data_IF_876187621434
#
_entry.id   IF_876187621434
#
_cell.length_a   1.000
_cell.length_b   1.000
_cell.length_c   1.000
_cell.angle_alpha   90.00
_cell.angle_beta   90.00
_cell.angle_gamma   90.00
#
_symmetry.space_group_name_H-M   'P 1'
#
loop_
_entity.id
_entity.type
_entity.pdbx_description
1 polymer ?
#
# COMPACT_ATOMS: atom_id res chain seq x y z
N UNK A 1 -29.00 5.61 3.42
CA UNK A 1 -27.43 5.10 2.41
C UNK A 1 -26.20 4.61 3.20
N UNK A 2 -25.81 3.31 3.21
CA UNK A 2 -24.70 3.16 3.67
C UNK A 2 -23.65 3.33 3.41
N UNK A 3 -22.89 4.37 4.20
CA UNK A 3 -21.68 5.35 4.44
C UNK A 3 -20.22 4.06 3.53
N UNK A 4 -20.26 4.53 2.76
CA UNK A 4 -19.25 3.39 1.51
C UNK A 4 -17.76 3.89 2.25
N UNK A 5 -16.84 2.85 2.19
CA UNK A 5 -15.89 2.38 3.07
C UNK A 5 -14.62 3.16 1.43
N UNK A 6 -13.57 3.83 2.47
CA UNK A 6 -12.33 3.59 1.49
C UNK A 6 -11.18 2.30 1.30
N UNK A 7 -10.86 2.13 0.29
CA UNK A 7 -10.33 1.34 0.26
C UNK A 7 -8.87 1.31 1.13
N UNK A 8 -9.02 0.42 1.89
CA UNK A 8 -7.88 0.86 3.37
C UNK A 8 -6.29 0.29 3.05
N UNK A 9 -6.99 -0.83 1.96
CA UNK A 9 -4.83 -1.18 1.71
C UNK A 9 -5.24 -1.97 0.61
N UNK A 10 -3.83 -2.62 -0.15
CA UNK A 10 -3.91 -2.58 -1.44
C UNK A 10 -4.63 -4.07 -1.66
N UNK A 11 -5.88 -4.11 -2.25
CA UNK A 11 -6.52 -5.48 -2.48
C UNK A 11 -5.34 -6.33 -3.40
N UNK A 12 -5.08 -7.28 -3.15
CA UNK A 12 -5.01 -8.37 -3.97
C UNK A 12 -5.20 -8.10 -5.64
N UNK A 13 -4.63 -8.55 -6.80
CA UNK A 13 -5.36 -8.20 -8.15
C UNK A 13 -6.69 -8.80 -8.02
N UNK A 14 -7.69 -8.07 -8.16
CA UNK A 14 -9.25 -7.71 -8.50
C UNK A 14 -9.84 -9.40 -9.05
N UNK A 15 -8.91 -9.51 -10.21
CA UNK A 15 -9.06 -11.32 -10.86
C UNK A 15 -7.78 -11.98 -10.30
N UNK A 16 -8.07 -13.00 -10.43
CA UNK A 16 -7.09 -14.37 -10.33
C UNK A 16 -5.86 -14.01 -11.24
N UNK A 17 -4.44 -14.69 -10.71
CA UNK A 17 -3.74 -15.01 -12.09
C UNK A 17 -3.64 -16.31 -12.15
N UNK A 18 -2.96 -16.31 -13.80
CA UNK A 18 -2.60 -17.78 -14.39
C UNK A 18 -1.53 -17.39 -14.92
N UNK A 19 -0.89 -18.81 -15.08
CA UNK A 19 0.89 -19.05 -15.36
C UNK A 19 0.56 -19.58 -16.90
N UNK A 20 1.01 -19.04 -17.65
CA UNK A 20 0.71 -20.08 -19.09
C UNK A 20 2.11 -19.70 -19.70
N UNK A 21 2.66 -21.47 -19.94
CA UNK A 21 3.87 -21.75 -20.36
C UNK A 21 4.66 -21.50 -21.69
N UNK A 22 4.06 -20.01 -21.66
CA UNK A 22 4.30 -19.31 -23.16
C UNK A 22 5.50 -18.13 -22.80
N UNK A 23 6.07 -17.92 -24.09
CA UNK A 23 7.29 -16.74 -23.26
C UNK A 23 6.87 -15.08 -23.45
N UNK A 24 7.72 -14.51 -22.02
CA UNK A 24 6.41 -13.34 -22.22
C UNK A 24 6.80 -12.26 -23.37
N UNK A 25 6.22 -12.11 -23.78
CA UNK A 25 6.03 -10.66 -24.40
C UNK A 25 6.80 -8.97 -23.89
N UNK A 26 6.88 -9.14 -22.49
CA UNK A 26 7.51 -7.97 -21.58
C UNK A 26 8.95 -8.52 -21.33
N UNK A 27 9.49 -9.93 -21.26
CA UNK A 27 11.12 -9.73 -20.65
C UNK A 27 11.38 -11.13 -21.95
N UNK A 28 12.29 -10.97 -22.39
CA UNK A 28 13.02 -11.21 -22.91
C UNK A 28 13.39 -12.96 -22.71
N UNK A 29 13.60 -12.93 -21.51
CA UNK A 29 14.23 -14.50 -21.13
C UNK A 29 13.51 -15.26 -20.09
N UNK A 30 12.07 -14.75 -20.46
CA UNK A 30 11.13 -15.38 -19.59
C UNK A 30 10.01 -16.24 -20.13
N UNK A 31 10.29 -17.38 -19.70
CA UNK A 31 9.41 -18.70 -20.67
C UNK A 31 8.51 -18.73 -20.42
N UNK A 32 7.59 -18.42 -19.32
CA UNK A 32 5.83 -18.07 -18.88
C UNK A 32 5.69 -16.49 -18.81
N UNK A 33 3.95 -16.52 -19.28
CA UNK A 33 3.48 -15.51 -19.00
C UNK A 33 2.51 -15.52 -17.32
N UNK A 34 2.56 -14.36 -17.02
CA UNK A 34 1.65 -14.55 -16.13
C UNK A 34 0.46 -13.30 -16.22
N UNK A 35 -0.45 -14.19 -16.69
CA UNK A 35 -2.01 -13.15 -16.95
C UNK A 35 -2.82 -12.83 -15.93
N UNK A 36 -3.78 -12.03 -16.25
CA UNK A 36 -5.19 -12.02 -14.97
C UNK A 36 -5.98 -12.99 -16.11
N UNK A 37 -6.43 -13.35 -15.42
CA UNK A 37 -8.03 -14.39 -15.51
C UNK A 37 -9.52 -13.91 -15.70
N UNK A 38 -10.41 -14.13 -16.11
CA UNK A 38 -11.42 -13.34 -16.36
C UNK A 38 -12.13 -13.65 -14.74
N UNK A 39 -11.65 -14.66 -13.94
CA UNK A 39 -12.42 -15.11 -12.57
C UNK A 39 -11.78 -13.68 -11.68
N UNK A 40 -13.10 -13.17 -11.06
CA UNK A 40 -12.65 -12.51 -10.06
C UNK A 40 -12.26 -13.10 -8.73
N UNK A 41 -11.29 -12.59 -8.22
CA UNK A 41 -10.58 -13.01 -6.65
C UNK A 41 -11.51 -13.16 -5.72
N UNK A 42 -11.75 -13.86 -4.69
CA UNK A 42 -13.10 -14.30 -3.82
C UNK A 42 -12.60 -13.28 -2.73
N UNK A 43 -10.99 -13.04 -2.12
CA UNK A 43 -10.93 -11.80 -1.77
C UNK A 43 -11.80 -10.23 -1.86
N UNK A 44 -10.87 -10.14 -3.19
CA UNK A 44 -12.22 -8.89 -3.71
C UNK A 44 -13.64 -8.77 -3.64
N UNK A 45 -13.88 -9.83 -3.73
CA UNK A 45 -15.96 -9.88 -3.38
C UNK A 45 -16.07 -10.06 -2.38
N UNK A 46 -15.42 -10.54 -1.73
CA UNK A 46 -15.42 -10.09 0.36
C UNK A 46 -15.10 -8.96 0.61
N UNK A 47 -14.42 -8.16 -0.18
CA UNK A 47 -14.20 -6.62 0.05
C UNK A 47 -15.16 -5.79 -0.47
N UNK A 48 -16.45 -6.29 -0.97
CA UNK A 48 -17.36 -5.85 -1.96
C UNK A 48 -17.26 -4.51 -3.26
N UNK A 49 -16.34 -5.51 -4.06
CA UNK A 49 -15.95 -5.13 -4.89
C UNK A 49 -16.77 -4.61 -6.17
N UNK A 50 -17.51 -5.51 -6.12
CA UNK A 50 -18.95 -5.04 -7.46
C UNK A 50 -20.18 -4.08 -6.90
N UNK A 51 -19.68 -3.73 -5.53
CA UNK A 51 -20.49 -2.23 -5.12
C UNK A 51 -19.03 -0.91 -5.11
N UNK A 52 -18.12 -0.95 -5.45
CA UNK A 52 -17.14 0.23 -5.53
C UNK A 52 -17.22 0.55 -6.41
N UNK A 53 -17.06 1.91 -6.40
CA UNK A 53 -16.63 2.95 -8.06
C UNK A 53 -15.10 3.04 -8.12
N UNK A 54 -14.97 2.32 -9.19
CA UNK A 54 -13.96 3.16 -9.97
C UNK A 54 -13.86 4.56 -10.35
N UNK A 55 -12.69 5.11 -9.73
CA UNK A 55 -12.12 6.33 -10.03
C UNK A 55 -11.02 6.60 -10.50
N UNK A 56 -10.73 7.49 -11.55
CA UNK A 56 -9.84 7.99 -12.58
C UNK A 56 -8.11 8.10 -11.48
N UNK A 57 -7.08 7.10 -11.81
CA UNK A 57 -6.12 6.87 -10.99
C UNK A 57 -4.79 8.15 -11.33
N UNK A 58 -5.55 9.46 -10.53
CA UNK A 58 -4.58 10.49 -11.93
C UNK A 58 -3.14 10.41 -11.10
N UNK A 59 -2.92 9.95 -10.30
CA UNK A 59 -1.42 9.92 -10.41
C UNK A 59 -0.79 8.02 -9.55
N UNK A 60 0.29 8.05 -9.60
CA UNK A 60 1.04 6.77 -8.96
C UNK A 60 0.25 6.25 -7.50
N UNK A 61 -0.05 7.18 -6.70
CA UNK A 61 -0.55 6.88 -5.74
C UNK A 61 -1.42 7.02 -4.86
N UNK A 62 -2.15 5.95 -4.32
CA UNK A 62 -3.29 5.83 -3.62
C UNK A 62 -3.68 7.17 -2.58
N UNK A 63 -4.73 7.96 -2.76
CA UNK A 63 -5.01 9.19 -2.02
C UNK A 63 -6.09 9.24 -1.55
N UNK A 64 -6.70 9.69 -0.63
CA UNK A 64 -8.44 10.02 -0.59
C UNK A 64 -8.79 11.54 0.63
N UNK A 65 -9.56 12.17 0.37
CA UNK A 65 -9.98 13.47 1.16
C UNK A 65 -10.51 13.60 2.68
N UNK A 66 -10.17 13.31 3.56
CA UNK A 66 -10.67 13.62 4.87
C UNK A 66 -10.41 14.39 5.55
N UNK A 67 -10.74 14.96 6.98
CA UNK A 67 -10.98 16.05 7.99
C UNK A 67 -9.07 15.63 8.38
N UNK A 68 -8.75 16.38 9.06
CA UNK A 68 -7.42 16.87 9.64
C UNK A 68 -7.21 18.13 10.29
N UNK A 69 -7.79 18.61 11.74
CA UNK A 69 -7.24 20.10 12.26
C UNK A 69 -8.67 20.97 11.63
N UNK A 70 -9.71 19.80 11.48
CA UNK A 70 -10.96 21.02 11.42
C UNK A 70 -10.99 21.10 10.10
N UNK A 71 -10.07 20.95 9.14
CA UNK A 71 -9.92 20.78 7.19
C UNK A 71 -10.20 20.26 6.36
N UNK A 72 -10.06 20.00 5.18
CA UNK A 72 -10.22 19.33 4.15
C UNK A 72 -8.49 18.57 4.38
N UNK A 73 -7.92 17.76 4.02
CA UNK A 73 -6.83 17.00 3.36
C UNK A 73 -6.51 16.42 2.55
N UNK A 74 -5.88 16.16 1.16
CA UNK A 74 -5.45 15.16 1.11
C UNK A 74 -4.23 14.16 1.58
N UNK A 75 -4.73 13.13 1.51
CA UNK A 75 -4.09 11.58 2.31
C UNK A 75 -3.88 11.00 1.41
N UNK A 76 -2.30 10.85 1.32
CA UNK A 76 -1.79 9.98 0.48
C UNK A 76 -0.94 8.91 0.95
N UNK A 77 -0.95 7.47 0.58
CA UNK A 77 -0.09 6.41 1.01
C UNK A 77 1.18 6.92 1.30
N UNK A 78 1.98 6.86 2.84
CA UNK A 78 3.17 6.89 3.25
C UNK A 78 3.40 5.84 4.35
N UNK A 79 3.95 4.52 3.33
CA UNK A 79 3.91 3.12 4.33
C UNK A 79 5.09 3.74 5.24
N UNK A 80 5.58 3.60 6.57
CA UNK A 80 6.95 3.81 7.12
C UNK A 80 7.69 2.88 7.04
N UNK A 81 9.15 2.64 6.37
CA UNK A 81 9.74 2.03 6.12
C UNK A 81 11.29 2.07 6.91
N UNK A 82 11.91 0.47 6.82
CA UNK A 82 12.78 0.39 7.60
C UNK A 82 13.95 1.38 7.30
N UNK A 83 14.67 1.65 8.26
CA UNK A 83 15.90 2.31 7.91
C UNK A 83 17.31 1.55 6.84
N UNK A 84 17.90 2.05 6.48
CA UNK A 84 18.92 1.23 5.65
C UNK A 84 19.70 -0.08 6.85
N UNK A 85 20.13 -0.14 8.34
CA UNK A 85 20.79 -0.93 8.56
C UNK A 85 20.03 -1.69 8.96
N UNK A 86 18.76 -1.95 9.12
CA UNK A 86 17.39 -2.54 9.36
C UNK A 86 17.04 -3.34 8.69
N UNK A 87 16.64 -2.66 7.53
CA UNK A 87 16.24 -3.81 5.64
C UNK A 87 17.54 -4.26 5.52
N UNK A 88 19.10 -4.46 5.96
CA UNK A 88 20.08 -5.27 6.12
C UNK A 88 19.95 -6.43 6.61
N UNK A 89 19.43 -6.08 8.05
CA UNK A 89 19.75 -6.79 8.96
C UNK A 89 18.21 -8.29 8.68
N UNK A 90 17.29 -7.49 8.43
CA UNK A 90 15.76 -8.04 7.70
C UNK A 90 16.25 -9.32 6.60
N UNK A 91 16.44 -8.29 5.54
CA UNK A 91 17.23 -9.11 4.29
C UNK A 91 17.98 -10.64 4.69
N UNK A 92 19.07 -10.30 5.32
CA UNK A 92 19.68 -11.24 6.10
C UNK A 92 18.78 -12.19 6.78
N UNK A 93 18.12 -12.06 7.84
CA UNK A 93 17.21 -13.05 8.33
C UNK A 93 16.57 -14.13 7.58
N UNK A 94 15.56 -12.96 6.67
CA UNK A 94 15.04 -13.74 5.47
C UNK A 94 15.71 -14.78 4.58
N UNK A 95 17.00 -14.32 4.25
CA UNK A 95 18.24 -14.97 3.14
C UNK A 95 18.51 -16.24 4.06
N UNK A 96 18.51 -16.32 5.49
CA UNK A 96 18.83 -17.53 5.97
C UNK A 96 18.03 -18.49 6.49
N UNK A 97 17.05 -17.84 7.02
CA UNK A 97 15.84 -18.38 7.96
C UNK A 97 14.54 -18.96 6.36
N UNK A 98 14.40 -18.43 5.29
CA UNK A 98 13.74 -18.37 4.19
C UNK A 98 12.00 -18.35 4.78
N UNK A 99 12.56 -17.30 5.89
CA UNK A 99 11.18 -17.03 6.32
C UNK A 99 11.24 -15.32 7.45
N UNK A 100 10.19 -14.63 7.40
CA UNK A 100 10.32 -13.66 8.32
C UNK A 100 9.79 -13.85 9.73
N UNK A 101 9.31 -15.48 10.30
CA UNK A 101 8.98 -15.68 11.26
C UNK A 101 10.14 -15.28 11.89
N UNK A 102 10.02 -14.62 13.56
CA UNK A 102 11.02 -14.74 14.78
C UNK A 102 11.75 -13.70 14.38
N UNK A 103 11.65 -12.72 13.37
CA UNK A 103 12.38 -11.50 13.15
C UNK A 103 11.66 -10.42 14.22
N UNK A 104 12.84 -10.16 15.26
CA UNK A 104 12.23 -8.86 16.47
C UNK A 104 12.95 -7.51 15.74
N UNK A 105 11.64 -6.73 15.73
CA UNK A 105 11.44 -5.30 15.35
C UNK A 105 11.60 -4.55 16.45
N UNK A 106 12.32 -3.13 16.67
CA UNK A 106 12.36 -2.44 17.70
C UNK A 106 12.15 -1.11 16.94
N UNK A 107 10.79 -0.81 17.15
CA UNK A 107 9.72 0.52 15.85
C UNK A 107 10.30 1.39 16.23
N UNK A 108 11.12 1.93 17.57
CA UNK A 108 11.42 3.01 17.39
C UNK A 108 12.75 3.07 16.63
N UNK A 109 13.81 2.34 16.74
CA UNK A 109 15.20 2.69 16.82
C UNK A 109 15.19 1.91 14.92
N UNK A 110 14.27 0.87 14.33
CA UNK A 110 14.49 0.00 13.15
C UNK A 110 14.03 1.18 12.22
N UNK A 111 12.94 1.88 12.09
CA UNK A 111 12.19 2.81 11.19
C UNK A 111 12.55 4.01 11.31
N UNK A 112 11.99 4.20 9.97
CA UNK A 112 12.34 5.71 9.42
C UNK A 112 11.18 6.71 10.31
N UNK A 113 11.55 7.96 10.75
CA UNK A 113 10.73 8.93 11.16
C UNK A 113 9.57 8.83 10.25
N UNK A 114 8.24 9.28 10.90
CA UNK A 114 7.05 9.94 9.77
C UNK A 114 6.39 11.13 10.59
N UNK A 115 5.85 12.06 9.36
CA UNK A 115 5.25 13.38 10.34
C UNK A 115 4.09 12.91 11.23
N UNK A 116 4.07 14.07 12.22
CA UNK A 116 2.76 14.02 13.41
C UNK A 116 1.46 13.81 12.59
N UNK A 117 1.23 13.50 11.65
CA UNK A 117 -0.24 13.88 10.65
C UNK A 117 0.00 12.26 10.29
N UNK A 118 0.64 11.54 10.31
CA UNK A 118 0.98 9.80 9.95
C UNK A 118 0.33 9.13 10.95
N UNK A 119 -0.73 8.36 10.26
CA UNK A 119 -1.71 7.21 10.73
C UNK A 119 -1.15 5.84 10.07
N UNK A 120 -1.51 5.12 11.19
CA UNK A 120 -1.16 3.36 10.47
C UNK A 120 -2.79 3.45 9.73
N UNK A 121 -2.74 2.20 8.73
CA UNK A 121 -3.73 2.00 7.68
C UNK A 121 -4.69 0.85 8.97
N UNK A 122 -5.64 1.06 8.85
CA UNK A 122 -6.97 0.71 9.40
C UNK A 122 -6.76 -1.06 10.10
N UNK A 123 -6.40 -1.82 9.21
CA UNK A 123 -6.04 -3.14 9.08
C UNK A 123 -4.69 -3.59 9.47
N UNK A 124 -3.75 -2.68 10.26
CA UNK A 124 -1.93 -2.98 10.61
C UNK A 124 -2.08 -4.07 11.86
N UNK A 125 -1.70 -4.64 11.89
CA UNK A 125 -1.61 -5.10 13.15
C UNK A 125 -1.10 -4.48 14.41
N UNK A 126 -1.18 -4.28 15.47
CA UNK A 126 -0.59 -3.53 16.48
C UNK A 126 0.01 -4.80 17.89
N UNK A 127 0.93 -4.35 18.61
CA UNK A 127 1.13 -4.85 19.67
C UNK A 127 1.69 -4.37 20.55
N UNK A 128 1.40 -4.21 22.06
CA UNK A 128 1.14 -3.36 22.85
C UNK A 128 0.94 -1.48 22.59
N UNK A 129 -0.01 -1.91 21.61
CA UNK A 129 -0.78 -0.87 21.20
C UNK A 129 0.21 0.04 20.20
N UNK A 130 1.22 -0.35 19.25
CA UNK A 130 1.89 0.43 18.74
C UNK A 130 1.45 -0.84 16.82
N UNK A 131 1.98 0.03 15.96
CA UNK A 131 1.30 -0.43 14.61
C UNK A 131 2.91 -1.63 14.45
N UNK A 132 2.98 -2.88 14.23
CA UNK A 132 3.95 -3.81 14.11
C UNK A 132 4.13 -3.81 12.14
N UNK A 133 5.30 -4.23 11.44
CA UNK A 133 5.34 -4.00 10.36
C UNK A 133 4.94 -5.52 9.75
N UNK A 134 4.32 -5.45 8.28
CA UNK A 134 4.28 -6.57 7.54
C UNK A 134 5.31 -7.26 7.41
N UNK A 135 4.68 -8.88 6.57
CA UNK A 135 5.84 -10.01 5.79
C UNK A 135 7.02 -8.91 4.93
N UNK A 136 7.01 -7.63 4.56
CA UNK A 136 7.85 -7.56 3.97
C UNK A 136 8.36 -6.15 4.65
N UNK A 137 8.11 -5.88 6.03
CA UNK A 137 9.18 -5.01 6.86
C UNK A 137 8.47 -3.93 6.91
N UNK A 138 7.57 -3.01 6.29
CA UNK A 138 6.82 -2.10 6.18
C UNK A 138 5.89 -1.95 6.84
N UNK A 139 5.36 -1.05 7.19
CA UNK A 139 3.97 -0.50 8.43
C UNK A 139 3.39 0.52 7.52
N UNK A 140 1.88 -0.10 6.95
CA UNK A 140 1.36 0.68 5.83
C UNK A 140 0.61 1.76 6.72
N UNK A 141 0.80 2.72 6.36
CA UNK A 141 -0.11 3.90 6.91
C UNK A 141 -0.38 5.07 5.54
N UNK A 142 -0.59 6.27 6.20
CA UNK A 142 -1.03 7.54 4.99
C UNK A 142 -0.73 8.55 6.01
N UNK A 143 -0.11 10.10 5.11
CA UNK A 143 0.11 10.86 5.68
C UNK A 143 -1.13 12.03 5.13
N UNK A 144 -1.39 13.42 6.15
CA UNK A 144 -2.40 14.39 5.86
C UNK A 144 -1.39 15.40 4.63
N UNK A 145 -1.46 15.72 3.72
CA UNK A 145 -0.88 16.96 2.56
C UNK A 145 -2.23 17.70 2.74
N UNK A 146 -1.61 18.85 3.31
CA UNK A 146 -2.51 20.39 3.25
C UNK A 146 -3.04 20.47 1.86
N UNK A 147 -3.89 20.29 0.95
CA UNK A 147 -4.57 20.73 -0.30
C UNK A 147 -3.81 21.84 -0.46
N UNK A 148 -3.55 21.41 -1.44
CA UNK A 148 -2.50 22.99 -2.56
C UNK A 148 -3.33 23.61 -2.56
N UNK A 149 -3.62 25.09 -1.87
CA UNK A 149 -4.75 26.20 -2.65
C UNK A 149 -4.10 26.59 -3.70
N UNK A 150 -3.09 25.90 -4.16
CA UNK A 150 -2.14 26.15 -5.35
C UNK A 150 -1.72 24.90 -6.56
N UNK A 151 -2.02 24.29 -6.48
CA UNK A 151 -1.35 22.47 -7.55
C UNK A 151 -2.84 22.49 -8.26
N UNK A 152 -4.21 23.41 -8.42
CA UNK A 152 -4.85 23.14 -9.48
C UNK A 152 -4.46 24.63 -10.18
N UNK A 153 -3.15 25.26 -9.90
CA UNK A 153 -3.31 26.57 -11.58
C UNK A 153 -3.28 25.58 -12.27
N UNK A 154 -4.53 26.18 -13.57
CA UNK A 154 -3.98 25.27 -14.91
C UNK A 154 -2.93 26.57 -15.06
N UNK A 155 -1.84 26.04 -15.51
CA UNK A 155 -0.76 26.86 -16.25
C UNK A 155 -1.47 26.61 -17.81
N UNK A 156 -2.69 27.62 -17.70
CA UNK A 156 -2.63 28.39 -18.72
C UNK A 156 -1.86 27.85 -19.97
N UNK A 157 -1.82 27.32 -20.79
CA UNK A 157 -0.88 26.65 -22.27
C UNK A 157 -1.99 26.76 -23.70
N UNK A 158 -2.22 28.13 -24.02
CA UNK A 158 -2.69 28.41 -25.41
C UNK A 158 -1.60 27.71 -26.18
#
# INVERSE_FOLDING_TARGET
MRRLGSVQQKIPCVFLTDVKEEASRKREHQQFQVVATETVNPVALEANVDCAFATEKLDGTCCYVALYQGQPYLWARLDRKPNKQAEKRFKKHQHTHKSCKDFSWNVEEDFKTVPESWIPAHRVKHSNGHPIPDEHGHIPGSDAFYPPSLAFSPLLGV
#
